data_IF_645051599054
#
_entry.id   IF_645051599054
#
_cell.length_a   1.000
_cell.length_b   1.000
_cell.length_c   1.000
_cell.angle_alpha   90.00
_cell.angle_beta   90.00
_cell.angle_gamma   90.00
#
_symmetry.space_group_name_H-M   'P 1'
#
loop_
_entity.id
_entity.type
_entity.pdbx_description
1 polymer ?
#
# COMPACT_ATOMS: atom_id res chain seq x y z
N UNK A 1 25.95 -19.48 -13.11
CA UNK A 1 26.28 -18.05 -13.94
C UNK A 1 25.13 -17.72 -15.07
N UNK A 2 24.55 -18.33 -15.49
CA UNK A 2 23.33 -18.00 -16.63
C UNK A 2 21.90 -17.91 -15.73
N UNK A 3 21.61 -18.42 -14.81
CA UNK A 3 20.74 -17.64 -13.66
C UNK A 3 20.90 -16.46 -13.09
N UNK A 4 22.22 -16.33 -12.50
CA UNK A 4 22.64 -14.52 -12.16
C UNK A 4 21.79 -13.86 -13.41
N UNK A 5 22.66 -13.96 -14.40
CA UNK A 5 22.40 -13.02 -15.87
C UNK A 5 20.92 -12.98 -16.41
N UNK A 6 20.51 -14.23 -16.16
CA UNK A 6 18.90 -14.03 -16.32
C UNK A 6 18.20 -13.36 -15.29
N UNK A 7 18.29 -13.75 -14.54
CA UNK A 7 17.80 -12.78 -13.16
C UNK A 7 17.90 -11.33 -13.26
N UNK A 8 19.42 -10.45 -13.61
CA UNK A 8 19.55 -9.52 -14.11
C UNK A 8 18.86 -8.75 -15.50
N UNK A 9 18.81 -9.83 -16.31
CA UNK A 9 18.34 -9.51 -17.42
C UNK A 9 16.01 -9.09 -17.36
N UNK A 10 15.61 -9.91 -16.53
CA UNK A 10 14.50 -9.68 -15.66
C UNK A 10 14.38 -8.13 -15.40
N UNK A 11 15.01 -8.18 -13.85
CA UNK A 11 15.05 -6.72 -13.41
C UNK A 11 14.91 -5.83 -14.21
N UNK A 12 16.32 -6.03 -15.14
CA UNK A 12 16.28 -4.63 -15.95
C UNK A 12 15.50 -4.13 -17.29
N UNK A 13 14.76 -5.28 -17.65
CA UNK A 13 13.58 -5.68 -18.55
C UNK A 13 12.29 -4.37 -18.10
N UNK A 14 12.36 -5.17 -16.47
CA UNK A 14 10.83 -4.64 -15.91
C UNK A 14 11.31 -3.53 -15.82
N UNK A 15 12.10 -2.76 -15.26
CA UNK A 15 12.47 -1.53 -14.96
C UNK A 15 12.47 -0.58 -16.41
N UNK A 16 13.02 -1.27 -17.40
CA UNK A 16 12.59 -0.20 -18.67
C UNK A 16 11.69 -0.30 -19.32
N UNK A 17 10.69 -0.94 -18.92
CA UNK A 17 8.79 -1.24 -18.92
C UNK A 17 8.23 -0.08 -18.17
N UNK A 18 8.76 -0.34 -16.77
CA UNK A 18 8.23 1.10 -16.16
C UNK A 18 8.05 2.45 -16.70
N UNK A 19 9.82 2.92 -16.76
CA UNK A 19 10.47 3.93 -17.06
C UNK A 19 9.36 4.55 -18.49
N UNK A 20 9.55 2.94 -19.61
CA UNK A 20 8.58 3.99 -20.56
C UNK A 20 7.47 3.90 -20.48
N UNK A 21 6.43 3.11 -19.29
CA UNK A 21 5.24 3.38 -19.47
C UNK A 21 5.08 4.99 -18.35
N UNK A 22 5.59 5.02 -17.42
CA UNK A 22 5.85 6.38 -16.54
C UNK A 22 6.15 7.80 -17.70
N UNK A 23 6.90 7.71 -18.75
CA UNK A 23 7.16 8.48 -19.43
C UNK A 23 6.14 9.14 -20.63
N UNK A 24 5.02 8.31 -20.41
CA UNK A 24 3.58 8.22 -21.04
C UNK A 24 2.67 8.45 -20.65
N UNK A 25 2.86 8.79 -19.09
CA UNK A 25 2.06 9.57 -18.19
C UNK A 25 0.71 8.99 -18.19
N UNK A 26 0.40 7.76 -18.57
CA UNK A 26 -0.71 6.63 -17.99
C UNK A 26 -1.58 7.26 -16.78
N UNK A 27 -0.35 7.14 -16.04
CA UNK A 27 -0.76 7.14 -14.48
C UNK A 27 0.45 7.43 -13.53
N UNK A 28 0.32 7.53 -12.12
CA UNK A 28 0.92 7.79 -10.89
C UNK A 28 1.07 6.86 -9.89
N UNK A 29 0.81 5.77 -10.34
CA UNK A 29 1.20 4.84 -9.78
C UNK A 29 2.15 4.67 -8.36
N UNK A 30 2.86 4.33 -9.41
CA UNK A 30 4.63 3.97 -9.31
C UNK A 30 5.44 5.38 -9.34
N UNK A 31 5.27 6.25 -8.47
CA UNK A 31 5.82 7.47 -9.08
C UNK A 31 6.59 7.25 -7.37
N UNK A 32 8.16 8.08 -7.57
CA UNK A 32 9.04 7.91 -6.31
C UNK A 32 8.12 8.95 -5.39
N UNK A 33 8.05 8.70 -4.05
CA UNK A 33 7.61 9.31 -2.96
C UNK A 33 8.58 10.20 -3.04
N UNK A 34 7.31 11.77 -2.77
CA UNK A 34 8.25 13.49 -2.42
C UNK A 34 8.55 12.89 -0.81
N UNK A 35 9.96 13.61 -0.85
CA UNK A 35 10.56 13.84 0.23
C UNK A 35 10.13 14.04 2.05
N UNK A 36 9.11 15.17 1.05
CA UNK A 36 8.20 15.22 2.64
C UNK A 36 7.28 14.20 2.88
N UNK A 37 6.81 12.96 1.72
CA UNK A 37 5.85 11.79 1.81
C UNK A 37 6.91 10.47 2.61
N UNK A 38 8.60 10.60 3.06
CA UNK A 38 9.12 9.59 3.15
C UNK A 38 9.44 9.60 4.85
N UNK A 39 8.84 8.95 5.56
CA UNK A 39 8.63 9.14 6.83
C UNK A 39 9.18 7.76 7.49
N UNK A 40 10.08 8.24 8.93
CA UNK A 40 10.61 6.98 10.01
C UNK A 40 10.02 7.45 11.00
N UNK A 41 8.67 5.89 11.16
CA UNK A 41 8.26 6.54 12.77
C UNK A 41 9.08 6.22 13.92
N UNK A 42 10.32 6.17 13.81
CA UNK A 42 11.54 6.48 14.76
C UNK A 42 11.29 7.34 15.16
N UNK A 43 11.26 9.12 14.40
CA UNK A 43 11.08 10.16 14.45
C UNK A 43 10.12 10.76 15.49
N UNK A 44 8.94 10.01 15.06
CA UNK A 44 7.60 10.66 16.04
C UNK A 44 7.93 9.54 16.99
N UNK A 45 8.38 8.31 17.17
CA UNK A 45 8.26 7.58 18.21
C UNK A 45 9.04 8.10 19.78
N UNK A 46 9.50 8.97 20.12
CA UNK A 46 10.19 10.01 20.81
C UNK A 46 9.90 9.49 22.01
N UNK A 47 8.14 9.69 22.55
CA UNK A 47 7.50 10.02 23.78
C UNK A 47 7.22 8.32 23.78
N UNK A 48 8.27 7.28 25.01
CA UNK A 48 7.62 6.10 25.31
C UNK A 48 6.40 6.16 26.70
N UNK A 49 5.48 5.12 25.73
CA UNK A 49 4.40 4.81 26.85
C UNK A 49 4.90 3.58 27.71
N UNK A 50 4.37 3.42 28.88
CA UNK A 50 3.60 2.11 29.63
C UNK A 50 3.01 1.24 28.34
N UNK A 51 3.20 -0.09 28.92
CA UNK A 51 2.59 -1.38 27.90
C UNK A 51 1.05 -0.99 28.21
N UNK A 52 0.60 -0.61 29.29
CA UNK A 52 -0.79 -0.26 29.46
C UNK A 52 -1.37 1.20 28.94
N UNK A 53 -0.53 2.36 28.18
CA UNK A 53 -1.02 3.21 28.60
C UNK A 53 -1.05 3.04 26.34
N UNK A 54 0.18 2.30 25.66
CA UNK A 54 0.18 2.13 24.46
C UNK A 54 -1.22 1.26 24.03
N UNK A 55 -1.41 0.04 25.55
CA UNK A 55 -2.58 -0.70 24.41
C UNK A 55 -3.92 -0.15 24.43
N UNK A 56 -4.14 1.01 25.40
CA UNK A 56 -5.15 1.49 25.36
C UNK A 56 -5.16 2.80 24.15
N UNK A 57 -3.85 2.95 23.80
CA UNK A 57 -3.68 4.10 22.70
C UNK A 57 -4.03 2.90 20.97
N UNK A 58 -4.10 2.09 21.44
CA UNK A 58 -4.49 1.06 20.42
C UNK A 58 -6.09 0.26 20.33
N UNK A 59 -6.64 -0.01 21.14
CA UNK A 59 -7.68 0.11 21.94
C UNK A 59 -8.46 0.98 21.17
N UNK A 60 -8.25 2.39 21.45
CA UNK A 60 -8.76 3.72 20.50
C UNK A 60 -9.00 3.38 19.13
N UNK A 61 -7.50 3.15 18.35
CA UNK A 61 -7.64 2.94 17.50
C UNK A 61 -8.62 1.75 16.44
N UNK A 62 -8.74 0.58 17.31
CA UNK A 62 -9.72 -0.80 17.20
C UNK A 62 -10.86 0.03 17.40
N UNK A 63 -11.36 0.78 18.33
CA UNK A 63 -12.21 0.89 18.54
C UNK A 63 -12.98 1.83 17.25
N UNK A 64 -12.09 2.85 16.74
CA UNK A 64 -12.00 3.56 15.78
C UNK A 64 -12.74 2.81 14.21
N UNK A 65 -11.90 2.04 14.26
CA UNK A 65 -12.27 1.32 12.84
C UNK A 65 -13.99 0.55 12.80
N UNK A 66 -13.89 0.01 14.07
CA UNK A 66 -15.16 -0.56 14.21
C UNK A 66 -16.08 0.14 14.52
N UNK A 67 -16.41 1.54 14.79
CA UNK A 67 -17.10 2.44 14.77
C UNK A 67 -17.84 2.88 13.45
N UNK A 68 -16.82 2.72 11.85
CA UNK A 68 -17.04 2.98 11.05
C UNK A 68 -18.25 1.97 9.95
N UNK A 69 -18.01 0.32 10.31
CA UNK A 69 -18.77 -0.39 10.06
C UNK A 69 -20.41 -0.44 10.18
N UNK A 70 -20.69 0.89 11.48
CA UNK A 70 -22.17 0.93 11.74
C UNK A 70 -22.63 2.02 10.48
N UNK A 71 -22.10 2.47 9.99
CA UNK A 71 -22.71 3.30 8.63
C UNK A 71 -22.53 2.92 7.23
N UNK A 72 -22.34 1.56 7.29
CA UNK A 72 -21.86 0.73 6.16
C UNK A 72 -21.37 1.42 4.41
N UNK A 73 -20.42 2.24 5.27
CA UNK A 73 -20.18 4.06 4.21
C UNK A 73 -18.87 2.69 3.16
N UNK A 74 -18.43 2.03 3.56
CA UNK A 74 -17.09 1.26 3.12
C UNK A 74 -18.02 -0.38 2.40
N UNK A 75 -19.10 -0.31 2.29
CA UNK A 75 -19.35 -1.86 1.96
C UNK A 75 -19.55 -1.79 0.01
N UNK A 76 -19.56 -0.44 -0.68
CA UNK A 76 -18.88 -0.98 -2.23
C UNK A 76 -17.66 -1.10 -2.36
N UNK A 77 -16.44 -0.87 -1.37
CA UNK A 77 -15.36 -0.95 -1.38
C UNK A 77 -14.79 -2.31 -1.25
N UNK A 78 -13.63 -2.84 -2.14
CA UNK A 78 -13.00 -4.26 -1.72
C UNK A 78 -11.58 -3.61 -1.43
N UNK A 79 -11.11 -4.54 -0.43
CA UNK A 79 -9.42 -4.70 0.09
C UNK A 79 -8.66 -6.00 -0.16
N UNK A 80 -7.99 -5.86 -1.11
CA UNK A 80 -7.15 -6.96 -1.39
C UNK A 80 -6.02 -6.76 -0.63
N UNK A 81 -5.92 -8.50 -0.03
CA UNK A 81 -4.53 -8.65 1.27
C UNK A 81 -3.86 -9.68 0.20
N UNK A 82 -2.50 -9.37 0.16
CA UNK A 82 -1.76 -10.27 -0.67
C UNK A 82 -0.51 -11.06 -0.23
N UNK A 83 -0.94 -12.36 -0.09
CA UNK A 83 0.57 -12.97 0.67
C UNK A 83 0.43 -13.01 2.54
N UNK A 84 -1.37 -12.69 2.86
CA UNK A 84 -1.68 -13.10 4.10
C UNK A 84 -2.50 -14.07 4.82
N UNK A 85 -1.83 -14.78 5.38
CA UNK A 85 -2.53 -15.96 6.18
C UNK A 85 -2.58 -15.60 7.30
N UNK A 86 -2.07 -14.47 8.16
CA UNK A 86 -2.57 -14.09 9.49
C UNK A 86 -3.90 -13.46 8.84
N UNK A 87 -4.45 -13.14 8.09
CA UNK A 87 -5.39 -11.62 8.26
C UNK A 87 -5.23 -10.11 8.98
N UNK A 88 -4.11 -10.42 9.76
CA UNK A 88 -3.94 -8.63 10.73
C UNK A 88 -4.18 -7.84 9.90
N UNK A 89 -2.98 -7.76 8.47
CA UNK A 89 -2.92 -6.04 8.27
C UNK A 89 -3.99 -6.05 7.62
N UNK A 90 -4.89 -6.69 7.27
CA UNK A 90 -6.48 -6.20 6.39
C UNK A 90 -7.61 -6.61 7.59
N UNK A 91 -7.46 -6.80 8.90
CA UNK A 91 -7.95 -6.92 9.83
C UNK A 91 -8.89 -5.62 10.51
N UNK A 92 -8.00 -4.41 9.70
CA UNK A 92 -8.51 -3.23 10.60
C UNK A 92 -9.90 -2.56 9.44
N UNK A 93 -9.75 -3.28 8.31
CA UNK A 93 -10.44 -2.35 7.23
C UNK A 93 -11.58 -3.65 7.17
N UNK A 94 -11.58 -4.90 7.39
CA UNK A 94 -13.07 -5.79 7.26
C UNK A 94 -13.92 -5.21 8.50
N UNK A 95 -13.29 -4.77 9.69
CA UNK A 95 -13.65 -4.20 11.03
C UNK A 95 -14.43 -3.00 10.72
N UNK A 96 -14.12 -2.15 9.54
CA UNK A 96 -14.75 -0.91 9.21
C UNK A 96 -15.41 -1.35 7.66
N UNK A 97 -16.14 -2.19 8.13
CA UNK A 97 -17.49 -2.88 6.54
C UNK A 97 -16.83 -2.71 5.01
N UNK A 98 -15.27 -2.20 4.67
CA UNK A 98 -14.79 -3.10 3.43
C UNK A 98 -14.77 -4.60 3.32
N UNK A 99 -15.44 -5.26 2.12
CA UNK A 99 -15.02 -6.47 2.07
C UNK A 99 -13.74 -6.56 1.30
N UNK A 100 -13.59 -7.47 2.58
CA UNK A 100 -11.55 -7.83 2.35
C UNK A 100 -11.52 -9.45 1.91
N UNK A 101 -10.71 -9.27 0.77
CA UNK A 101 -10.20 -10.65 0.35
C UNK A 101 -8.95 -11.15 0.23
N UNK A 102 -8.53 -11.90 1.01
CA UNK A 102 -7.20 -12.66 1.72
C UNK A 102 -6.81 -13.74 0.81
N UNK A 103 -5.55 -13.36 0.33
CA UNK A 103 -4.84 -14.36 -0.83
C UNK A 103 -4.00 -14.62 -0.23
N UNK A 104 -3.40 -16.21 -0.01
CA UNK A 104 -2.27 -16.75 0.73
C UNK A 104 -2.19 -18.39 -0.10
N UNK A 105 -1.07 -18.90 -0.80
CA UNK A 105 -1.14 -20.23 -1.13
C UNK A 105 -0.71 -21.45 0.18
N UNK A 106 -0.77 -21.07 0.82
CA UNK A 106 -1.21 -22.10 2.44
C UNK A 106 -2.21 -21.90 2.47
N UNK A 107 -3.05 -21.16 2.62
CA UNK A 107 -4.76 -21.17 2.71
C UNK A 107 -5.31 -22.16 1.45
N UNK A 108 -5.11 -21.30 0.24
CA UNK A 108 -5.55 -22.15 -0.25
C UNK A 108 -4.56 -22.04 -1.77
N UNK A 109 -4.20 -23.02 -2.46
CA UNK A 109 -2.95 -23.19 -3.80
C UNK A 109 -3.50 -22.63 -4.84
N UNK A 110 -4.77 -22.83 -5.10
CA UNK A 110 -5.66 -22.80 -6.42
C UNK A 110 -6.04 -21.19 -6.55
N UNK A 111 -6.27 -20.42 -5.26
CA UNK A 111 -6.95 -19.23 -5.73
C UNK A 111 -5.42 -18.19 -4.43
N UNK A 112 -5.07 -18.65 -4.24
CA UNK A 112 -4.12 -17.91 -3.70
C UNK A 112 -2.57 -17.64 -3.71
N UNK A 113 -2.61 -18.76 -4.84
CA UNK A 113 -1.13 -18.26 -5.36
C UNK A 113 -1.10 -16.74 -6.86
N UNK A 114 -0.47 -16.14 -6.07
CA UNK A 114 0.06 -14.78 -6.92
C UNK A 114 -0.05 -14.80 -8.31
N UNK A 115 0.72 -15.96 -9.10
CA UNK A 115 1.42 -16.10 -10.25
C UNK A 115 0.35 -16.08 -10.91
N UNK A 116 -0.94 -16.45 -10.14
CA UNK A 116 -2.04 -17.45 -11.29
C UNK A 116 -3.24 -15.99 -11.54
N UNK A 117 -2.78 -15.02 -10.86
CA UNK A 117 -3.64 -13.66 -11.21
C UNK A 117 -3.21 -12.77 -12.16
N UNK A 118 -5.01 -13.14 -13.17
CA UNK A 118 -4.59 -12.70 -14.60
C UNK A 118 -6.55 -12.41 -14.68
N UNK A 119 -6.24 -11.46 -15.73
CA UNK A 119 -7.67 -10.62 -16.16
C UNK A 119 -8.79 -11.55 -15.98
N UNK A 120 -8.61 -13.21 -16.51
CA UNK A 120 -9.64 -14.12 -16.58
C UNK A 120 -9.88 -14.74 -14.94
N UNK A 121 -8.82 -14.57 -13.93
CA UNK A 121 -8.99 -15.26 -12.80
C UNK A 121 -9.83 -14.64 -12.27
N UNK A 122 -9.87 -13.17 -11.65
CA UNK A 122 -10.29 -12.54 -11.29
C UNK A 122 -11.81 -12.61 -11.68
N UNK A 123 -12.38 -12.22 -12.82
CA UNK A 123 -13.42 -12.05 -14.11
C UNK A 123 -14.30 -13.36 -13.37
N UNK A 124 -13.40 -14.73 -13.34
CA UNK A 124 -14.02 -16.01 -13.77
C UNK A 124 -14.43 -16.71 -11.97
N UNK A 125 -13.08 -16.04 -11.27
CA UNK A 125 -13.04 -16.50 -10.16
C UNK A 125 -14.49 -15.36 -8.82
N UNK A 126 -13.65 -14.35 -9.44
CA UNK A 126 -14.37 -12.97 -8.13
C UNK A 126 -15.26 -12.43 -9.45
N UNK A 127 -15.36 -12.43 -10.49
CA UNK A 127 -16.65 -11.31 -11.09
C UNK A 127 -16.14 -10.31 -10.26
N UNK A 128 -15.05 -9.73 -10.81
CA UNK A 128 -14.44 -8.68 -9.89
C UNK A 128 -15.01 -8.17 -8.92
N UNK A 129 -15.27 -8.19 -7.97
CA UNK A 129 -15.82 -8.16 -6.56
C UNK A 129 -17.24 -7.32 -6.66
N UNK A 130 -17.87 -7.74 -7.89
CA UNK A 130 -19.64 -7.19 -7.97
C UNK A 130 -19.51 -5.67 -7.94
N UNK A 131 -19.28 -5.09 -8.54
CA UNK A 131 -19.24 -3.89 -8.83
C UNK A 131 -18.53 -2.81 -8.00
N UNK A 132 -17.85 -3.65 -6.52
CA UNK A 132 -17.06 -3.11 -5.80
C UNK A 132 -15.76 -2.37 -6.00
N UNK A 133 -15.47 -1.17 -5.53
CA UNK A 133 -14.26 -0.60 -6.15
C UNK A 133 -13.06 -1.49 -5.41
N UNK A 134 -12.02 -1.72 -6.27
CA UNK A 134 -10.69 -2.30 -5.60
C UNK A 134 -9.94 -0.87 -4.88
N UNK A 135 -10.13 -0.51 -3.44
CA UNK A 135 -9.96 0.46 -2.86
C UNK A 135 -8.48 0.23 -2.56
N UNK A 136 -8.01 -0.54 -1.65
CA UNK A 136 -6.62 -0.99 -1.34
C UNK A 136 -5.88 -2.36 -1.64
N UNK A 137 -4.86 -2.16 -2.08
CA UNK A 137 -3.60 -3.74 -2.31
C UNK A 137 -2.99 -3.65 -0.82
N UNK A 138 -3.00 -4.53 -0.20
CA UNK A 138 -1.51 -4.73 0.94
C UNK A 138 -1.44 -6.02 0.89
N UNK A 139 0.14 -5.98 0.40
CA UNK A 139 1.13 -7.06 -0.14
C UNK A 139 2.28 -7.24 0.90
N UNK A 140 2.04 -8.52 1.64
CA UNK A 140 3.24 -8.70 2.92
C UNK A 140 4.28 -10.10 1.90
N UNK A 141 4.69 -9.10 0.65
CA UNK A 141 5.56 -10.20 -0.26
C UNK A 141 6.21 -11.14 0.89
N UNK A 142 6.85 -12.22 0.51
CA UNK A 142 7.12 -13.16 0.98
C UNK A 142 9.13 -12.78 1.11
N UNK A 143 9.48 -12.56 2.18
CA UNK A 143 10.62 -12.06 2.30
C UNK A 143 12.22 -13.02 2.39
N UNK A 144 11.60 -14.16 2.26
CA UNK A 144 12.79 -15.20 2.42
C UNK A 144 13.88 -14.78 1.48
N UNK A 145 13.81 -14.42 0.20
CA UNK A 145 14.99 -14.07 -0.56
C UNK A 145 15.17 -12.85 -0.73
N UNK A 146 15.12 -12.27 0.10
CA UNK A 146 14.90 -10.40 0.05
C UNK A 146 15.80 -9.79 1.53
N UNK A 147 15.21 -10.15 2.47
CA UNK A 147 15.27 -9.71 3.45
C UNK A 147 17.05 -9.81 3.90
N UNK A 148 17.67 -8.83 4.26
CA UNK A 148 19.36 -8.76 4.45
C UNK A 148 19.36 -9.88 5.53
N UNK A 149 18.72 -10.26 6.53
CA UNK A 149 19.28 -10.99 7.80
C UNK A 149 19.07 -12.81 7.33
N UNK A 150 18.80 -12.79 6.01
CA UNK A 150 19.54 -14.14 5.17
C UNK A 150 20.59 -13.86 3.93
N UNK A 151 20.83 -12.95 4.11
CA UNK A 151 22.27 -12.43 2.85
C UNK A 151 23.35 -13.10 2.58
N UNK A 152 23.87 -14.36 3.68
CA UNK A 152 25.03 -15.70 3.61
C UNK A 152 24.06 -16.18 2.42
N UNK A 153 22.91 -16.46 2.24
CA UNK A 153 22.10 -17.32 1.45
C UNK A 153 21.44 -17.00 0.07
N UNK A 154 22.11 -16.08 -0.16
CA UNK A 154 21.46 -15.08 -1.47
C UNK A 154 22.02 -15.65 -2.98
N UNK A 155 23.56 -15.60 -2.67
CA UNK A 155 24.43 -16.24 -3.78
C UNK A 155 23.79 -17.61 -4.21
N UNK A 156 23.89 -18.39 -3.29
CA UNK A 156 22.96 -19.83 -3.93
C UNK A 156 21.25 -19.89 -4.28
N UNK A 157 20.57 -19.11 -3.42
CA UNK A 157 19.41 -18.36 -4.30
C UNK A 157 19.24 -18.04 -5.46
N UNK A 158 20.10 -16.98 -6.08
CA UNK A 158 20.26 -16.22 -6.90
C UNK A 158 21.03 -17.60 -8.11
N UNK A 159 22.13 -18.59 -7.93
CA UNK A 159 21.89 -19.62 -9.00
C UNK A 159 21.04 -20.62 -9.09
N UNK A 160 20.35 -21.00 -7.84
CA UNK A 160 18.97 -22.05 -7.97
C UNK A 160 18.20 -21.74 -8.29
N UNK A 161 17.45 -20.18 -8.57
CA UNK A 161 16.02 -19.61 -8.90
C UNK A 161 15.03 -19.25 -8.36
N UNK A 162 15.66 -19.55 -7.13
CA UNK A 162 14.63 -18.95 -5.73
C UNK A 162 14.38 -17.73 -5.86
N UNK A 163 15.25 -17.07 -6.14
CA UNK A 163 14.90 -15.49 -5.71
C UNK A 163 14.48 -15.10 -7.58
N UNK A 164 15.10 -15.65 -8.55
CA UNK A 164 14.28 -15.12 -9.65
C UNK A 164 12.34 -15.61 -9.69
N UNK A 165 12.40 -16.63 -8.96
CA UNK A 165 10.59 -16.74 -8.70
C UNK A 165 10.27 -16.20 -7.80
N UNK A 166 10.68 -15.62 -6.56
CA UNK A 166 10.34 -14.72 -6.22
C UNK A 166 10.16 -13.28 -6.81
N UNK A 167 10.98 -12.68 -7.40
CA UNK A 167 11.39 -11.81 -8.10
C UNK A 167 9.94 -11.73 -8.81
N UNK A 168 9.84 -12.81 -9.77
CA UNK A 168 7.96 -12.71 -10.40
C UNK A 168 6.97 -12.86 -9.38
N UNK A 169 6.87 -12.96 -8.37
CA UNK A 169 5.68 -12.54 -7.42
C UNK A 169 5.80 -11.34 -7.31
N UNK A 170 6.65 -10.37 -6.87
CA UNK A 170 6.57 -8.85 -6.96
C UNK A 170 6.07 -8.28 -7.98
N UNK A 171 6.81 -8.76 -9.38
CA UNK A 171 6.42 -7.91 -10.38
C UNK A 171 4.77 -8.07 -10.75
N UNK A 172 4.33 -9.92 -10.73
CA UNK A 172 2.75 -10.28 -10.87
C UNK A 172 1.73 -9.00 -9.24
N UNK A 173 2.75 -8.77 -8.75
CA UNK A 173 2.09 -7.83 -7.14
C UNK A 173 1.72 -6.61 -7.97
N UNK A 174 2.61 -5.88 -8.77
CA UNK A 174 2.75 -4.35 -9.01
C UNK A 174 1.86 -4.88 -10.70
N UNK A 175 1.61 -5.81 -11.49
CA UNK A 175 0.92 -5.77 -12.65
C UNK A 175 -0.81 -5.96 -12.27
N UNK A 176 -1.05 -6.51 -11.12
CA UNK A 176 -2.08 -6.31 -10.09
C UNK A 176 -2.55 -4.98 -9.51
N UNK A 177 -1.44 -4.40 -9.04
CA UNK A 177 -1.60 -3.29 -8.57
C UNK A 177 -2.16 -1.96 -10.26
N UNK A 178 -1.13 -2.15 -11.04
CA UNK A 178 -1.55 -1.50 -11.93
C UNK A 178 -2.80 -1.86 -12.63
N UNK A 179 -3.53 -3.66 -12.93
CA UNK A 179 -4.73 -3.35 -13.34
C UNK A 179 -5.86 -2.86 -12.72
N UNK A 180 -5.43 -2.78 -11.26
CA UNK A 180 -7.03 -2.00 -10.68
C UNK A 180 -6.81 -0.84 -10.11
N UNK A 181 -5.28 0.08 -10.12
CA UNK A 181 -5.17 1.33 -9.75
C UNK A 181 -5.75 1.79 -8.22
N UNK A 182 -5.69 1.11 -7.62
CA UNK A 182 -6.44 1.00 -6.33
C UNK A 182 -5.85 2.68 -5.32
N UNK A 183 -6.44 3.02 -4.97
CA UNK A 183 -6.27 4.42 -4.34
C UNK A 183 -5.54 4.54 -3.15
N UNK A 184 -4.89 3.11 -2.77
CA UNK A 184 -4.02 2.60 -2.13
C UNK A 184 -3.18 1.55 -1.92
N UNK A 185 -2.17 1.50 -2.03
CA UNK A 185 -1.30 0.22 -2.47
C UNK A 185 0.22 0.28 -1.50
N UNK A 186 0.37 -1.04 -0.75
CA UNK A 186 1.36 -1.11 0.08
C UNK A 186 2.28 -2.34 0.20
N UNK A 187 3.18 -2.79 -0.17
CA UNK A 187 4.49 -3.86 -0.56
C UNK A 187 5.06 -3.80 1.30
N UNK A 188 4.59 -4.58 1.98
CA UNK A 188 5.89 -4.73 2.94
C UNK A 188 7.05 -5.88 2.70
N UNK A 189 8.42 -5.11 3.11
CA UNK A 189 9.21 -6.38 3.53
C UNK A 189 10.14 -5.67 4.83
N UNK A 190 11.18 -6.86 5.40
CA UNK A 190 11.99 -5.95 6.14
C UNK A 190 12.88 -5.57 5.20
N UNK A 191 14.04 -4.91 5.69
CA UNK A 191 14.70 -4.10 5.09
C UNK A 191 15.68 -5.25 4.13
N UNK A 192 16.11 -4.80 2.86
CA UNK A 192 16.64 -6.03 2.13
C UNK A 192 17.16 -5.51 0.48
N UNK A 193 16.99 -6.65 -0.48
CA UNK A 193 16.57 -6.07 -1.54
C UNK A 193 16.04 -6.10 -2.90
N UNK A 194 14.39 -5.87 -1.77
CA UNK A 194 12.83 -6.47 -2.72
C UNK A 194 13.02 -5.09 -3.73
N UNK A 195 13.55 -3.74 -2.64
CA UNK A 195 13.34 -2.60 -3.75
C UNK A 195 14.05 -2.64 -5.49
N UNK A 196 15.36 -3.00 -4.91
CA UNK A 196 16.04 -2.99 -6.08
C UNK A 196 16.12 -4.47 -7.13
N UNK A 197 15.30 -5.46 -6.57
CA UNK A 197 15.55 -6.38 -7.23
C UNK A 197 13.62 -6.94 -7.80
N UNK A 198 12.61 -6.02 -7.59
CA UNK A 198 11.32 -5.94 -7.63
C UNK A 198 10.85 -5.23 -8.59
N UNK A 199 11.94 -3.76 -8.70
CA UNK A 199 11.29 -2.62 -9.46
C UNK A 199 10.58 -1.50 -8.55
N UNK A 200 10.64 -1.29 -7.26
CA UNK A 200 9.64 -0.62 -6.94
C UNK A 200 10.32 0.18 -6.31
N UNK A 201 9.31 1.56 -6.21
CA UNK A 201 9.71 2.93 -6.05
C UNK A 201 10.84 2.93 -4.62
N UNK A 202 11.16 3.82 -4.49
CA UNK A 202 12.00 4.16 -3.10
C UNK A 202 11.03 4.00 -1.70
N UNK A 203 11.30 3.32 -0.71
CA UNK A 203 10.16 3.17 0.13
C UNK A 203 9.89 4.66 0.85
N UNK A 204 8.29 4.29 1.60
CA UNK A 204 7.26 5.42 2.11
C UNK A 204 7.93 5.71 3.29
N UNK A 205 7.70 4.22 4.39
CA UNK A 205 7.77 4.25 5.19
C UNK A 205 8.57 3.12 5.99
N UNK A 206 9.27 4.10 6.67
CA UNK A 206 10.41 2.59 7.57
C UNK A 206 9.55 2.67 9.21
N UNK A 207 9.19 1.69 9.76
CA UNK A 207 9.22 1.03 11.22
C UNK A 207 9.61 -0.02 11.73
N UNK A 208 9.75 0.13 13.07
CA UNK A 208 9.79 -1.01 14.26
C UNK A 208 8.54 -1.21 14.69
N UNK A 209 8.32 -2.57 15.21
CA UNK A 209 6.80 -2.84 16.08
C UNK A 209 6.83 -1.95 17.49
N UNK A 210 8.27 -1.61 17.70
CA UNK A 210 8.00 -1.25 19.10
C UNK A 210 7.57 0.52 19.09
N UNK A 211 7.44 0.93 17.96
CA UNK A 211 6.90 2.36 17.56
C UNK A 211 5.61 2.63 17.72
N UNK A 212 4.67 1.49 17.73
CA UNK A 212 3.50 0.95 17.45
C UNK A 212 3.07 -0.23 18.58
N UNK A 213 3.87 -0.75 19.45
CA UNK A 213 3.26 -0.72 20.78
C UNK A 213 3.59 -2.51 21.13
N UNK A 214 4.42 -3.41 20.03
CA UNK A 214 5.21 -4.20 20.33
C UNK A 214 6.56 -4.06 20.46
N UNK A 215 6.89 -4.69 21.82
CA UNK A 215 8.12 -4.87 22.33
C UNK A 215 9.36 -5.54 21.93
N UNK A 216 9.21 -5.03 20.55
CA UNK A 216 10.58 -6.11 19.82
C UNK A 216 10.81 -5.54 18.73
N UNK A 217 11.86 -5.01 17.72
CA UNK A 217 12.93 -4.41 16.77
C UNK A 217 12.53 -5.59 15.84
N UNK A 218 11.98 -4.80 14.96
CA UNK A 218 12.37 -5.63 13.08
C UNK A 218 12.60 -4.65 12.44
N UNK A 219 13.34 -4.15 12.08
CA UNK A 219 13.35 -2.89 10.97
C UNK A 219 12.63 -3.22 9.56
N UNK A 220 11.24 -2.87 9.73
CA UNK A 220 10.19 -3.49 8.40
C UNK A 220 10.36 -1.80 7.26
N UNK A 221 10.05 -1.95 6.24
CA UNK A 221 9.91 -1.28 5.05
C UNK A 221 8.51 -1.07 4.49
N UNK A 222 8.06 -0.24 4.39
CA UNK A 222 6.42 -0.36 3.45
C UNK A 222 6.93 1.05 2.13
N UNK A 223 6.39 0.24 0.79
CA UNK A 223 6.96 1.00 -0.34
C UNK A 223 5.21 1.21 -0.93
N UNK A 224 4.93 2.02 -1.59
CA UNK A 224 3.61 2.23 -2.47
C UNK A 224 3.05 3.53 -2.07
N UNK A 225 2.12 3.80 -2.64
CA UNK A 225 1.16 5.19 -2.71
C UNK A 225 0.20 5.05 -1.45
N UNK A 226 0.14 5.40 -0.07
CA UNK A 226 0.09 5.68 1.06
C UNK A 226 0.04 6.93 1.69
N UNK A 227 -0.75 7.35 2.49
CA UNK A 227 -0.41 8.15 3.83
C UNK A 227 0.52 7.27 4.65
N UNK A 228 2.31 8.01 5.04
CA UNK A 228 3.27 7.68 5.83
C UNK A 228 2.81 7.98 7.46
N UNK A 229 2.03 9.16 7.48
CA UNK A 229 1.91 9.95 8.96
C UNK A 229 1.28 8.67 9.83
N UNK A 230 1.78 7.97 10.08
CA UNK A 230 1.17 7.16 11.02
C UNK A 230 0.82 7.15 12.41
N UNK A 231 -0.18 7.08 13.13
CA UNK A 231 -0.25 7.70 14.56
C UNK A 231 0.61 6.37 15.42
N UNK A 232 1.35 6.92 16.72
CA UNK A 232 2.24 5.82 16.91
C UNK A 232 2.15 5.68 18.51
N UNK A 233 2.33 4.50 18.91
CA UNK A 233 1.78 3.80 20.21
C UNK A 233 3.75 3.15 20.82
N UNK A 234 4.81 4.25 20.81
CA UNK A 234 5.86 3.69 21.31
C UNK A 234 5.66 2.85 22.60
N UNK A 235 6.87 1.60 22.64
CA UNK A 235 7.04 1.17 23.93
C UNK A 235 8.29 0.85 23.79
N UNK A 236 9.16 0.62 24.85
CA UNK A 236 10.22 0.11 25.07
C UNK A 236 10.75 -1.36 24.56
N UNK A 237 11.60 -1.61 23.71
CA UNK A 237 11.86 -2.60 22.86
C UNK A 237 12.21 -3.91 23.70
N UNK A 238 12.29 -4.20 25.12
CA UNK A 238 11.95 -4.99 25.81
C UNK A 238 13.04 -6.81 25.21
N UNK A 239 11.82 -7.08 24.48
CA UNK A 239 12.46 -8.37 23.60
C UNK A 239 13.19 -8.28 22.45
N UNK A 240 14.29 -6.64 22.42
CA UNK A 240 15.00 -6.58 21.54
C UNK A 240 14.44 -7.18 19.89
N UNK A 241 15.83 -7.57 19.14
CA UNK A 241 15.75 -8.83 18.27
C UNK A 241 14.77 -9.66 17.99
N UNK A 242 14.08 -9.85 18.90
CA UNK A 242 12.82 -11.22 19.12
C UNK A 242 12.91 -12.34 17.85
N UNK A 243 12.94 -11.49 16.29
CA UNK A 243 12.88 -12.65 15.85
C UNK A 243 14.05 -13.33 15.13
N UNK A 244 15.66 -13.20 15.98
CA UNK A 244 16.78 -13.71 15.72
C UNK A 244 16.98 -14.61 16.92
N UNK A 245 16.57 -14.10 17.97
CA UNK A 245 16.50 -14.88 19.20
C UNK A 245 15.79 -15.88 19.26
N UNK A 246 14.32 -16.04 19.11
CA UNK A 246 13.17 -17.05 19.32
C UNK A 246 12.89 -17.27 18.33
N UNK A 247 13.22 -16.85 16.87
CA UNK A 247 12.58 -17.50 15.61
C UNK A 247 13.58 -17.90 14.62
N UNK A 248 14.36 -18.22 15.11
CA UNK A 248 15.83 -19.09 14.09
C UNK A 248 15.23 -20.70 13.37
N UNK A 249 15.34 -20.55 12.57
CA UNK A 249 15.46 -21.73 11.62
C UNK A 249 14.35 -21.50 10.57
N UNK A 250 13.99 -22.74 9.79
CA UNK A 250 13.75 -22.81 8.46
C UNK A 250 11.97 -23.19 8.48
N UNK A 251 11.46 -23.98 9.76
CA UNK A 251 10.24 -24.32 9.65
C UNK A 251 9.48 -23.58 8.97
N UNK A 252 8.13 -23.93 8.81
CA UNK A 252 7.21 -23.48 8.46
C UNK A 252 6.47 -22.60 9.83
N UNK A 253 5.88 -23.03 11.08
CA UNK A 253 5.46 -22.46 12.06
C UNK A 253 6.69 -21.02 11.84
N UNK A 254 8.03 -21.26 12.60
CA UNK A 254 8.74 -20.14 12.45
C UNK A 254 8.88 -19.17 11.43
N UNK A 255 8.35 -19.38 9.98
CA UNK A 255 8.49 -18.68 9.09
C UNK A 255 6.82 -18.02 9.44
N UNK A 256 5.60 -18.58 9.64
CA UNK A 256 4.51 -17.74 10.02
C UNK A 256 4.56 -17.01 11.28
N UNK A 257 5.16 -17.62 12.41
CA UNK A 257 5.57 -16.87 13.30
C UNK A 257 6.13 -15.16 13.74
N UNK A 258 7.07 -15.25 12.25
CA UNK A 258 8.13 -13.86 12.04
C UNK A 258 7.37 -13.15 10.87
N UNK A 259 6.32 -13.88 9.88
CA UNK A 259 5.98 -12.84 9.11
C UNK A 259 4.08 -12.05 9.55
N UNK A 260 3.81 -12.69 10.96
CA UNK A 260 2.78 -12.13 11.28
C UNK A 260 2.51 -10.82 11.52
N UNK A 261 2.28 -9.53 11.01
CA UNK A 261 2.15 -8.26 11.08
C UNK A 261 1.89 -7.99 12.40
N UNK A 262 2.26 -6.96 12.81
CA UNK A 262 2.27 -6.40 13.84
C UNK A 262 1.17 -5.69 14.23
N UNK A 263 -0.37 -6.11 15.55
CA UNK A 263 -1.74 -5.26 15.38
C UNK A 263 -1.49 -4.23 15.62
N UNK A 264 -0.53 -3.07 16.43
CA UNK A 264 -0.60 -1.77 16.37
C UNK A 264 -0.25 -1.38 15.08
N UNK A 265 0.85 -1.46 14.14
CA UNK A 265 0.84 -1.31 13.06
C UNK A 265 -0.02 -1.25 11.79
N UNK A 266 -1.35 -2.46 12.14
CA UNK A 266 -2.12 -2.63 11.16
C UNK A 266 -2.95 -1.69 11.72
N UNK A 267 -3.65 -1.59 12.58
CA UNK A 267 -4.46 -0.33 12.94
C UNK A 267 -3.52 0.78 12.50
N UNK A 268 -2.74 1.33 13.11
CA UNK A 268 -1.80 2.75 13.35
C UNK A 268 -2.51 2.96 11.55
N UNK A 269 -1.93 2.12 10.59
CA UNK A 269 -1.76 1.94 9.05
C UNK A 269 -3.25 2.16 8.50
N UNK A 270 -4.35 2.18 9.19
CA UNK A 270 -5.65 2.05 8.56
C UNK A 270 -5.90 3.55 9.10
N UNK A 271 -5.78 3.97 10.46
CA UNK A 271 -6.02 5.29 10.94
C UNK A 271 -5.44 6.42 9.80
N UNK A 272 -4.32 6.52 9.48
CA UNK A 272 -3.95 6.93 8.21
C UNK A 272 -4.36 7.29 6.83
N UNK A 273 -5.55 5.75 6.68
CA UNK A 273 -5.45 5.66 5.21
C UNK A 273 -6.35 5.32 4.72
N UNK A 274 -7.54 5.30 5.38
CA UNK A 274 -9.24 4.76 5.38
C UNK A 274 -9.59 5.99 4.74
N UNK A 275 -10.78 5.55 3.89
CA UNK A 275 -11.21 6.56 2.95
C UNK A 275 -12.00 7.49 3.91
N UNK A 276 -12.73 7.35 4.74
CA UNK A 276 -13.95 7.80 5.78
C UNK A 276 -12.64 9.20 6.30
N UNK A 277 -11.78 8.84 6.79
CA UNK A 277 -10.96 9.81 7.19
C UNK A 277 -10.03 10.59 6.74
N UNK A 278 -9.80 10.32 5.32
CA UNK A 278 -8.93 10.65 4.53
C UNK A 278 -9.92 11.07 3.19
N UNK A 279 -10.66 11.30 2.84
CA UNK A 279 -11.32 11.38 1.77
C UNK A 279 -10.36 12.11 0.24
N UNK A 280 -9.92 13.17 0.71
CA UNK A 280 -9.19 13.56 -0.30
C UNK A 280 -7.90 12.93 -0.79
N UNK A 281 -7.05 12.29 -0.08
CA UNK A 281 -6.55 11.32 -0.44
C UNK A 281 -7.10 10.11 -1.34
N UNK A 282 -7.68 9.77 -1.06
CA UNK A 282 -8.43 8.44 -1.96
C UNK A 282 -8.68 9.22 -3.70
N UNK A 283 -9.42 10.41 -3.50
CA UNK A 283 -9.63 10.94 -3.94
C UNK A 283 -8.88 11.36 -5.44
N UNK A 284 -7.84 11.93 -4.94
CA UNK A 284 -6.33 12.16 -5.24
C UNK A 284 -5.81 10.77 -5.98
N UNK A 285 -5.30 10.11 -5.66
CA UNK A 285 -5.32 8.81 -5.70
C UNK A 285 -6.07 8.21 -6.88
N UNK A 286 -7.57 8.67 -6.73
CA UNK A 286 -8.13 8.02 -7.87
C UNK A 286 -7.87 8.90 -9.30
N UNK A 287 -8.01 10.25 -9.42
CA UNK A 287 -7.58 10.76 -10.35
C UNK A 287 -6.01 11.28 -10.22
N UNK A 288 -5.52 10.56 -10.11
CA UNK A 288 -4.33 11.01 -10.08
C UNK A 288 -3.33 11.04 -11.23
N UNK A 289 -3.65 11.54 -12.48
CA UNK A 289 -3.21 12.35 -13.60
C UNK A 289 -3.90 13.78 -13.34
N UNK A 290 -4.31 14.01 -12.57
CA UNK A 290 -5.21 15.53 -12.61
C UNK A 290 -3.99 16.32 -11.40
N UNK A 291 -4.60 17.36 -11.00
CA UNK A 291 -4.12 18.48 -10.24
C UNK A 291 -4.43 17.98 -8.42
N UNK A 292 -3.51 17.21 -7.82
CA UNK A 292 -4.32 17.13 -6.14
C UNK A 292 -4.35 18.64 -5.44
N UNK A 293 -4.34 19.52 -5.85
CA UNK A 293 -4.60 20.86 -5.52
C UNK A 293 -5.74 21.05 -5.94
N UNK A 294 -6.03 20.99 -6.97
CA UNK A 294 -7.48 21.50 -7.61
C UNK A 294 -8.53 20.69 -6.80
N UNK A 295 -8.42 19.04 -6.66
CA UNK A 295 -8.99 18.40 -6.11
C UNK A 295 -9.22 18.40 -4.82
N UNK A 296 -8.46 19.05 -4.09
CA UNK A 296 -8.58 19.65 -2.66
C UNK A 296 -9.64 20.44 -2.61
N UNK A 297 -9.14 21.46 -3.58
CA UNK A 297 -9.70 22.48 -3.81
C UNK A 297 -11.48 22.48 -3.71
N UNK A 298 -11.77 21.24 -4.79
CA UNK A 298 -13.24 20.81 -4.85
C UNK A 298 -13.87 20.72 -3.65
N UNK A 299 -13.16 19.47 -2.82
CA UNK A 299 -13.39 19.47 -1.23
C UNK A 299 -13.47 20.35 -0.53
N UNK A 300 -13.10 21.41 -0.85
CA UNK A 300 -12.83 22.98 0.69
C UNK A 300 -14.12 23.60 0.39
N UNK A 301 -14.98 23.96 -1.12
CA UNK A 301 -15.70 24.07 -1.72
C UNK A 301 -16.61 23.27 -1.74
N UNK A 302 -16.78 22.26 -0.65
CA UNK A 302 -17.74 21.30 -0.54
C UNK A 302 -18.45 19.94 -1.61
N UNK A 303 -17.53 19.75 -2.38
CA UNK A 303 -18.11 18.95 -3.62
C UNK A 303 -17.96 17.79 -2.73
N UNK A 304 -18.91 16.69 -2.73
CA UNK A 304 -17.98 15.21 -2.09
C UNK A 304 -17.98 14.52 -3.56
N UNK A 305 -16.64 13.52 -3.07
CA UNK A 305 -16.27 12.59 -3.91
C UNK A 305 -16.79 12.05 -5.05
N UNK A 306 -18.59 11.88 -4.99
CA UNK A 306 -19.47 11.28 -5.98
C UNK A 306 -19.94 12.20 -7.15
N UNK A 307 -20.29 13.66 -6.31
CA UNK A 307 -19.98 14.66 -7.46
C UNK A 307 -19.29 15.08 -8.19
N UNK A 308 -18.17 14.68 -7.37
CA UNK A 308 -16.44 14.76 -8.78
C UNK A 308 -16.21 13.69 -9.55
N UNK A 309 -16.94 12.57 -9.30
CA UNK A 309 -17.25 11.55 -10.23
C UNK A 309 -18.17 11.42 -11.24
N UNK A 310 -19.12 11.86 -11.11
CA UNK A 310 -20.48 12.37 -11.54
C UNK A 310 -20.51 13.44 -12.95
N UNK A 311 -19.29 14.28 -12.48
CA UNK A 311 -19.06 15.52 -13.55
C UNK A 311 -17.59 14.93 -13.78
N UNK A 312 -16.60 14.52 -14.06
CA UNK A 312 -15.27 14.12 -14.74
C UNK A 312 -14.55 12.62 -15.09
N UNK A 313 -15.83 11.38 -14.35
CA UNK A 313 -15.21 9.97 -14.80
C UNK A 313 -15.11 9.67 -16.57
N UNK A 314 -16.40 10.63 -16.95
CA UNK A 314 -16.22 10.15 -18.85
C UNK A 314 -15.04 10.97 -19.02
N UNK A 315 -14.78 11.94 -18.83
CA UNK A 315 -13.95 12.89 -19.66
C UNK A 315 -12.29 12.36 -18.90
N UNK A 316 -12.11 11.48 -17.85
CA UNK A 316 -11.18 11.11 -17.09
C UNK A 316 -10.72 9.34 -17.69
N UNK A 317 -11.61 8.61 -17.19
CA UNK A 317 -11.85 7.33 -17.53
C UNK A 317 -12.18 7.21 -18.65
N UNK A 318 -12.85 7.47 -19.53
CA UNK A 318 -13.14 6.97 -20.83
C UNK A 318 -12.41 7.28 -21.93
N UNK A 319 -12.44 8.69 -21.94
CA UNK A 319 -11.80 9.60 -23.08
C UNK A 319 -10.41 9.42 -22.75
N UNK A 320 -10.07 9.81 -21.69
CA UNK A 320 -8.62 10.05 -21.21
C UNK A 320 -8.09 11.06 -21.48
N UNK A 321 -9.15 12.23 -21.46
CA UNK A 321 -9.16 13.78 -21.49
C UNK A 321 -8.96 14.77 -20.11
N UNK A 322 -7.61 14.68 -19.97
CA UNK A 322 -7.28 15.53 -18.74
C UNK A 322 -7.84 16.44 -18.99
N UNK A 323 -7.47 17.07 -19.79
CA UNK A 323 -7.54 18.57 -20.25
C UNK A 323 -9.31 18.91 -19.74
N UNK A 324 -9.99 18.20 -20.91
CA UNK A 324 -11.67 18.16 -20.55
C UNK A 324 -11.74 18.27 -19.05
N UNK A 325 -11.49 16.99 -18.14
CA UNK A 325 -11.68 16.66 -17.11
C UNK A 325 -10.91 17.92 -16.14
N UNK A 326 -9.89 18.58 -16.16
CA UNK A 326 -9.59 19.71 -15.46
C UNK A 326 -10.26 20.88 -15.61
N UNK A 327 -10.99 21.10 -16.78
CA UNK A 327 -11.71 22.32 -16.86
C UNK A 327 -13.08 22.09 -16.54
N UNK A 328 -13.79 20.62 -16.57
CA UNK A 328 -14.83 20.43 -16.03
C UNK A 328 -14.92 21.00 -14.41
N UNK A 329 -13.89 20.23 -13.88
CA UNK A 329 -13.74 20.38 -12.22
C UNK A 329 -13.23 21.96 -11.82
N UNK A 330 -12.65 22.63 -12.50
CA UNK A 330 -12.52 23.73 -12.30
C UNK A 330 -13.41 24.67 -12.54
N UNK A 331 -14.33 25.09 -13.45
CA UNK A 331 -15.82 25.22 -13.57
C UNK A 331 -16.37 25.12 -12.46
N UNK A 332 -16.47 23.95 -11.79
CA UNK A 332 -17.45 23.38 -11.04
C UNK A 332 -16.99 24.15 -9.22
N UNK A 333 -15.52 24.35 -9.46
CA UNK A 333 -14.66 24.63 -8.22
C UNK A 333 -15.25 26.21 -8.48
N UNK A 334 -14.92 27.00 -9.47
CA UNK A 334 -15.29 28.38 -9.91
C UNK A 334 -16.85 28.81 -9.64
N UNK A 335 -17.63 27.94 -9.53
CA UNK A 335 -18.82 28.40 -9.26
C UNK A 335 -19.18 28.43 -7.99
N UNK A 336 -18.69 28.08 -7.26
CA UNK A 336 -18.56 28.03 -5.69
C UNK A 336 -17.85 29.49 -4.97
N UNK A 337 -17.57 29.89 -5.94
CA UNK A 337 -17.16 31.24 -5.18
C UNK A 337 -15.35 30.97 -5.03
N UNK A 338 -14.55 29.96 -5.25
CA UNK A 338 -13.20 30.25 -4.89
C UNK A 338 -12.60 30.70 -5.84
N UNK A 339 -11.03 31.32 -5.16
CA UNK A 339 -10.24 32.08 -6.15
C UNK A 339 -9.17 31.11 -6.60
N UNK A 340 -9.03 31.12 -7.84
CA UNK A 340 -8.14 30.30 -8.40
C UNK A 340 -6.96 30.55 -9.27
N UNK A 341 -6.77 32.14 -8.69
CA UNK A 341 -6.04 33.06 -9.68
C UNK A 341 -4.63 32.80 -9.32
N UNK A 342 -3.82 32.35 -8.55
CA UNK A 342 -2.41 31.39 -8.35
C UNK A 342 -2.13 30.50 -9.04
N UNK A 343 -2.79 30.63 -9.82
CA UNK A 343 -2.61 28.89 -10.92
C UNK A 343 -0.93 28.48 -12.30
N UNK A 344 -0.18 28.07 -11.56
CA UNK A 344 0.93 27.62 -12.22
C UNK A 344 0.80 26.23 -11.59
N UNK A 345 0.40 24.92 -12.21
CA UNK A 345 0.63 23.52 -12.09
C UNK A 345 1.29 23.03 -12.60
N UNK A 346 2.72 22.45 -12.16
CA UNK A 346 3.39 21.62 -12.19
C UNK A 346 2.70 20.33 -11.84
N UNK A 347 2.32 19.62 -12.98
CA UNK A 347 1.06 18.51 -12.40
C UNK A 347 2.05 17.44 -12.36
N UNK A 348 1.59 16.31 -11.36
CA UNK A 348 1.41 14.66 -11.95
C UNK A 348 1.42 14.22 -10.32
N UNK A 349 2.50 14.72 -9.71
CA UNK A 349 2.39 14.05 -8.24
C UNK A 349 1.51 14.53 -6.90
N UNK A 350 0.49 13.02 -6.57
CA UNK A 350 -0.35 13.44 -5.23
C UNK A 350 0.81 13.43 -4.42
N UNK A 351 0.60 14.75 -3.28
CA UNK A 351 0.75 14.76 -2.16
C UNK A 351 0.23 13.70 -1.15
N UNK A 352 0.60 12.69 -0.35
CA UNK A 352 0.33 11.89 0.87
C UNK A 352 -0.34 12.31 1.65
N UNK A 353 0.41 13.76 2.01
CA UNK A 353 0.33 14.30 3.33
C UNK A 353 -0.05 15.88 2.87
N UNK A 354 -1.08 15.62 3.68
CA UNK A 354 -2.09 17.23 3.75
C UNK A 354 -2.32 17.79 4.78
#
# INVERSE_FOLDING_TARGET
MVMVCELNSRVTAFSEAQVLEQAAGLHHLFDQPLKADVVRLADKAQCLLSPAEARKRIDGWIAHARSQAAGMQNSDKAVLSLFDTSGEWSRPWEEAGYQVYRFDIQDNPDLGDVNNFNVEFFADWFGDFYGQEVFAILAACPCTDFARSGCKHFGNKDLDGRTMASVELVHQTLRVIEYYKPALWAVENPVGRIERLGGLPAWRLSFDPCHVGDPYTKKTLIWGRFNADLPVAPVVPVEGSKMHSKYGGGSLATKNARSVTPQGFSYAFFMANNQLDNPQLALCAKYDRLSSRLLGQAIDAGLKPHEIGELIDDAYLMDLDDDSAHSLLREAVLLRGCNLDSFVDAGGQVAMTF
#
